data_IF_042125562644
#
_entry.id   IF_042125562644
#
_cell.length_a   1.000
_cell.length_b   1.000
_cell.length_c   1.000
_cell.angle_alpha   90.00
_cell.angle_beta   90.00
_cell.angle_gamma   90.00
#
_symmetry.space_group_name_H-M   'P 1'
#
loop_
_entity.id
_entity.type
_entity.pdbx_description
1 polymer ?
#
# COMPACT_ATOMS: atom_id res chain seq x y z
N UNK A 1 34.71 -22.14 19.01
CA UNK A 1 33.69 -22.48 17.93
C UNK A 1 32.10 -22.07 18.32
N UNK A 2 31.10 -22.34 19.39
CA UNK A 2 29.95 -21.91 19.53
C UNK A 2 29.72 -20.52 19.98
N UNK A 3 30.66 -19.55 20.13
CA UNK A 3 30.63 -18.53 20.62
C UNK A 3 30.79 -17.58 18.83
N UNK A 4 31.56 -18.09 18.54
CA UNK A 4 31.58 -17.62 17.11
C UNK A 4 30.58 -17.71 15.93
N UNK A 5 30.04 -18.78 16.15
CA UNK A 5 28.61 -19.29 15.73
C UNK A 5 27.54 -18.26 16.10
N UNK A 6 27.74 -18.10 17.15
CA UNK A 6 26.33 -17.51 17.85
C UNK A 6 26.44 -16.05 17.51
N UNK A 7 27.70 -15.41 17.13
CA UNK A 7 28.27 -14.11 16.76
C UNK A 7 27.67 -13.85 14.92
N UNK A 8 27.78 -14.85 14.77
CA UNK A 8 28.01 -14.85 13.39
C UNK A 8 26.05 -14.80 13.10
N UNK A 9 25.32 -15.21 13.74
CA UNK A 9 23.89 -15.47 13.40
C UNK A 9 23.41 -14.62 14.10
N UNK A 10 23.73 -13.33 15.21
CA UNK A 10 23.42 -12.15 15.47
C UNK A 10 23.55 -10.95 14.02
N UNK A 11 24.94 -11.17 14.09
CA UNK A 11 24.99 -9.97 12.43
C UNK A 11 24.35 -10.30 11.51
N UNK A 12 23.77 -11.55 11.03
CA UNK A 12 23.05 -11.57 10.13
C UNK A 12 21.67 -11.52 10.13
N UNK A 13 21.20 -11.64 11.65
CA UNK A 13 19.61 -11.38 11.76
C UNK A 13 19.15 -9.67 11.89
N UNK A 14 20.36 -8.95 11.79
CA UNK A 14 20.49 -7.54 11.14
C UNK A 14 19.79 -7.33 9.87
N UNK A 15 20.14 -8.15 8.88
CA UNK A 15 19.88 -8.35 7.34
C UNK A 15 18.64 -8.24 7.07
N UNK A 16 17.61 -8.56 7.53
CA UNK A 16 16.31 -9.15 7.22
C UNK A 16 15.54 -7.65 7.23
N UNK A 17 15.34 -7.50 5.71
CA UNK A 17 14.11 -6.25 5.48
C UNK A 17 12.74 -6.81 5.95
N UNK A 18 12.54 -6.88 7.20
CA UNK A 18 11.29 -7.31 7.65
C UNK A 18 10.12 -5.80 7.36
N UNK A 19 10.64 -4.80 7.32
CA UNK A 19 9.59 -3.98 7.15
C UNK A 19 8.61 -3.77 5.73
N UNK A 20 7.20 -3.20 6.06
CA UNK A 20 6.30 -3.30 5.13
C UNK A 20 6.75 -2.36 3.87
N UNK A 21 6.39 -3.09 2.25
CA UNK A 21 7.18 -2.09 1.50
C UNK A 21 6.22 -1.02 1.23
N UNK A 22 6.94 -0.35 0.58
CA UNK A 22 6.00 1.14 0.12
C UNK A 22 5.32 0.67 -1.27
N UNK A 23 3.97 0.78 -1.26
CA UNK A 23 3.14 0.60 -2.28
C UNK A 23 2.22 1.79 -2.31
N UNK A 24 2.01 2.01 -3.35
CA UNK A 24 0.51 3.06 -3.89
C UNK A 24 -0.63 2.20 -5.05
N UNK A 25 -1.44 3.00 -4.27
CA UNK A 25 -3.02 2.44 -5.07
C UNK A 25 -3.47 3.83 -5.76
N UNK A 26 -3.52 2.94 -7.80
CA UNK A 26 -4.22 3.68 -8.25
C UNK A 26 -5.23 3.47 -9.03
N UNK A 27 -6.37 4.64 -9.35
CA UNK A 27 -7.68 4.03 -9.69
C UNK A 27 -7.81 4.65 -11.50
N UNK A 28 -8.50 3.17 -12.09
CA UNK A 28 -8.65 3.73 -13.69
C UNK A 28 -10.01 3.39 -14.07
N UNK A 29 -10.41 4.38 -14.72
CA UNK A 29 -11.43 4.06 -15.65
C UNK A 29 -11.29 2.94 -16.77
N UNK A 30 -12.38 1.89 -16.53
CA UNK A 30 -12.40 1.05 -17.89
C UNK A 30 -13.26 1.79 -18.72
N UNK A 31 -12.34 1.64 -19.96
CA UNK A 31 -12.95 1.90 -21.47
C UNK A 31 -13.20 1.04 -22.32
N UNK A 32 -14.25 0.76 -23.22
CA UNK A 32 -14.24 -0.26 -24.42
C UNK A 32 -14.45 0.77 -25.34
N UNK A 33 -13.37 0.36 -26.47
CA UNK A 33 -13.39 0.82 -27.77
C UNK A 33 -13.68 0.13 -28.80
N UNK A 34 -14.43 -0.50 -29.54
CA UNK A 34 -14.26 -1.61 -30.23
C UNK A 34 -14.17 -2.80 -29.69
N UNK A 35 -13.14 -4.08 -29.77
CA UNK A 35 -13.05 -5.27 -28.93
C UNK A 35 -11.66 -5.22 -28.17
N UNK A 36 -11.20 -3.65 -27.79
CA UNK A 36 -10.20 -3.07 -26.76
C UNK A 36 -10.63 -2.74 -25.62
N UNK A 37 -10.38 -3.35 -24.24
CA UNK A 37 -10.02 -2.41 -23.12
C UNK A 37 -8.62 -1.69 -22.91
N UNK A 38 -9.63 -0.51 -22.63
CA UNK A 38 -8.27 0.68 -22.99
C UNK A 38 -8.39 1.64 -21.22
N UNK A 39 -7.12 2.06 -20.27
CA UNK A 39 -7.58 2.30 -19.24
C UNK A 39 -7.50 3.77 -19.72
N UNK A 40 -8.40 4.36 -18.57
CA UNK A 40 -8.39 6.00 -18.94
C UNK A 40 -8.59 6.69 -17.14
N UNK A 41 -8.54 7.94 -16.96
CA UNK A 41 -8.31 8.67 -16.01
C UNK A 41 -7.79 8.21 -14.65
N UNK A 42 -6.39 8.01 -15.08
CA UNK A 42 -5.64 7.44 -13.80
C UNK A 42 -5.89 8.37 -12.69
N UNK A 43 -5.56 8.06 -11.37
CA UNK A 43 -5.79 8.91 -9.91
C UNK A 43 -4.62 8.19 -9.08
N UNK A 44 -4.10 8.78 -8.53
CA UNK A 44 -3.27 7.79 -8.07
C UNK A 44 -4.28 8.35 -6.15
N UNK A 45 -4.70 7.46 -5.61
CA UNK A 45 -5.43 7.58 -4.27
C UNK A 45 -4.88 7.57 -2.93
N UNK A 46 -3.42 7.32 -3.29
CA UNK A 46 -2.99 7.06 -1.74
C UNK A 46 -1.37 8.33 -2.31
N UNK A 47 -1.91 9.37 -2.58
CA UNK A 47 -1.28 10.71 -2.35
C UNK A 47 -0.26 11.38 -1.29
N UNK A 48 -1.35 11.02 -0.10
CA UNK A 48 -0.93 11.27 1.24
C UNK A 48 -0.15 10.40 2.25
N UNK A 49 0.68 9.43 1.25
CA UNK A 49 1.13 8.23 1.94
C UNK A 49 1.84 7.42 0.70
N UNK A 50 2.17 8.37 0.23
CA UNK A 50 2.98 7.93 -1.06
C UNK A 50 4.73 6.80 -0.84
N UNK A 51 5.21 7.53 0.42
CA UNK A 51 6.35 6.48 1.24
C UNK A 51 5.89 5.47 2.19
N UNK A 52 4.59 5.15 2.13
CA UNK A 52 3.97 4.18 3.42
C UNK A 52 3.47 3.15 2.59
N UNK A 53 2.96 2.25 3.26
CA UNK A 53 2.34 0.65 3.29
C UNK A 53 0.75 1.38 2.80
N UNK A 54 0.44 1.11 1.33
CA UNK A 54 -0.86 1.27 0.94
C UNK A 54 -1.40 0.18 0.20
N UNK A 55 -2.16 -0.95 0.58
CA UNK A 55 -2.43 -2.15 0.27
C UNK A 55 -3.79 -2.96 0.32
N UNK A 56 -4.12 -3.79 -0.05
CA UNK A 56 -5.25 -4.15 -0.03
C UNK A 56 -6.38 -3.56 -0.58
N UNK A 57 -6.53 -3.36 -1.48
CA UNK A 57 -7.52 -2.51 -1.78
C UNK A 57 -8.81 -3.03 -2.22
N UNK A 58 -9.86 -2.75 -1.35
CA UNK A 58 -11.76 -3.54 -1.42
C UNK A 58 -12.13 -2.50 -2.06
N UNK A 59 -13.34 -2.39 -2.98
CA UNK A 59 -14.09 -2.04 -3.04
C UNK A 59 -15.56 -2.32 -2.33
N UNK A 60 -15.79 -1.30 -1.27
CA UNK A 60 -16.65 -0.97 -0.21
C UNK A 60 -18.02 -0.75 -1.15
N UNK A 61 -17.77 0.28 -1.93
CA UNK A 61 -19.17 0.62 -2.89
C UNK A 61 -18.68 1.30 -4.39
N UNK A 62 -19.21 1.49 -4.82
CA UNK A 62 -19.25 2.40 -6.42
C UNK A 62 -18.01 3.57 -5.79
N UNK A 63 -18.47 3.81 -4.93
CA UNK A 63 -17.54 5.20 -4.73
C UNK A 63 -16.86 5.05 -3.09
N UNK A 64 -16.61 4.13 -2.53
CA UNK A 64 -16.20 3.52 -1.77
C UNK A 64 -15.15 2.60 -1.55
N UNK A 65 -13.67 2.92 -1.61
CA UNK A 65 -12.42 1.91 -1.15
C UNK A 65 -11.93 1.99 0.11
N UNK A 66 -11.78 0.47 0.93
CA UNK A 66 -11.64 0.31 1.72
C UNK A 66 -9.79 0.08 1.42
N UNK A 67 -8.67 0.25 2.37
CA UNK A 67 -7.13 -0.20 2.11
C UNK A 67 -6.87 0.02 2.87
N UNK A 68 -5.69 -1.34 3.30
CA UNK A 68 -4.54 -0.88 5.06
C UNK A 68 -3.72 -0.12 4.55
N UNK A 69 -3.47 0.78 5.88
CA UNK A 69 -2.37 2.18 5.75
C UNK A 69 -1.90 1.98 6.90
N UNK A 70 -0.52 1.80 6.78
CA UNK A 70 0.44 2.30 7.47
C UNK A 70 1.63 3.58 7.38
N UNK A 71 1.86 4.22 7.82
CA UNK A 71 2.67 5.40 7.76
C UNK A 71 3.96 5.69 7.87
N UNK A 72 5.38 5.66 7.05
CA UNK A 72 6.55 6.00 7.73
C UNK A 72 6.88 6.34 8.77
N UNK A 73 6.24 7.70 8.98
CA UNK A 73 6.23 8.21 10.62
C UNK A 73 6.09 7.62 11.92
N UNK A 74 4.81 6.02 11.55
CA UNK A 74 4.00 5.41 12.42
C UNK A 74 4.07 3.84 11.98
N UNK A 75 5.20 3.05 12.08
CA UNK A 75 5.64 1.68 11.79
C UNK A 75 4.79 1.19 13.22
N UNK A 76 3.95 1.71 14.28
CA UNK A 76 3.56 0.67 15.18
C UNK A 76 2.05 0.21 15.17
N UNK A 77 1.43 0.80 14.20
CA UNK A 77 0.46 0.97 13.69
C UNK A 77 -0.26 0.73 12.39
N UNK A 78 -1.11 -0.24 11.85
CA UNK A 78 -1.35 -0.50 10.63
C UNK A 78 -2.65 -0.83 10.49
N UNK A 79 -3.41 0.58 9.92
CA UNK A 79 -5.21 0.85 10.22
C UNK A 79 -5.53 0.37 9.07
N UNK A 80 -7.02 0.65 9.05
CA UNK A 80 -7.91 0.58 7.57
C UNK A 80 -8.59 2.01 7.26
N UNK A 81 -8.10 2.45 5.92
CA UNK A 81 -8.50 4.00 5.62
C UNK A 81 -9.96 3.15 4.69
N UNK A 82 -11.10 4.50 4.97
CA UNK A 82 -12.09 4.69 3.82
C UNK A 82 -12.05 5.69 3.05
N UNK A 83 -11.44 5.51 1.65
CA UNK A 83 -11.41 6.22 0.82
C UNK A 83 -12.58 6.79 -0.36
N UNK A 84 -13.60 8.22 0.21
CA UNK A 84 -14.39 8.38 -0.69
C UNK A 84 -14.00 8.62 -2.22
N UNK A 85 -14.45 7.79 -3.64
CA UNK A 85 -13.89 7.92 -4.86
C UNK A 85 -14.22 9.36 -5.67
N UNK A 86 -15.64 10.13 -4.92
CA UNK A 86 -16.21 10.89 -5.57
C UNK A 86 -15.28 12.13 -5.11
N UNK A 87 -15.09 12.74 -3.89
CA UNK A 87 -14.44 13.56 -3.31
C UNK A 87 -13.17 13.78 -3.09
N UNK A 88 -12.80 12.27 -2.92
CA UNK A 88 -11.05 12.32 -2.56
C UNK A 88 -10.43 12.45 -1.14
N UNK A 89 -12.01 12.80 -0.41
CA UNK A 89 -11.80 12.91 1.28
C UNK A 89 -11.63 10.97 1.96
N UNK A 90 -11.16 11.43 2.68
CA UNK A 90 -10.48 10.40 3.27
C UNK A 90 -11.16 10.33 5.23
N UNK A 91 -11.82 9.71 5.28
CA UNK A 91 -12.12 9.38 6.75
C UNK A 91 -11.82 8.34 7.57
#
# INVERSE_FOLDING_TARGET
MRSLTTLCLLLFAGTLLAQLPNTNVFLFDLQRKDDKLALAKPRLLTDFNRNGYNNQPFFFSDNEIYLTVQFPSDTSQTDIYALNLQTGVKT
#
